data_IF_244525010569
#
_entry.id   IF_244525010569
#
_cell.length_a   1.000
_cell.length_b   1.000
_cell.length_c   1.000
_cell.angle_alpha   90.00
_cell.angle_beta   90.00
_cell.angle_gamma   90.00
#
_symmetry.space_group_name_H-M   'P 1'
#
loop_
_entity.id
_entity.type
_entity.pdbx_description
1 polymer ?
#
# COMPACT_ATOMS: atom_id res chain seq x y z
N UNK A 1 -41.81 57.30 19.09
CA UNK A 1 -42.10 55.40 19.43
C UNK A 1 -41.47 54.72 18.96
N UNK A 2 -40.89 53.84 19.42
CA UNK A 2 -40.07 52.70 19.52
C UNK A 2 -41.09 51.25 19.13
N UNK A 3 -40.66 50.75 18.04
CA UNK A 3 -41.48 49.44 17.90
C UNK A 3 -39.82 48.38 17.84
N UNK A 4 -39.71 47.09 19.07
CA UNK A 4 -38.79 46.36 19.21
C UNK A 4 -39.04 45.24 18.04
N UNK A 5 -37.95 44.95 17.26
CA UNK A 5 -37.19 43.93 16.87
C UNK A 5 -37.43 42.07 17.21
N UNK A 6 -38.29 41.65 17.06
CA UNK A 6 -37.76 39.93 17.23
C UNK A 6 -37.38 39.54 16.65
N UNK A 7 -36.09 39.21 17.22
CA UNK A 7 -35.38 38.59 16.32
C UNK A 7 -35.15 36.74 17.63
N UNK A 8 -35.87 36.14 17.20
CA UNK A 8 -35.74 34.58 17.63
C UNK A 8 -36.81 33.48 16.95
N UNK A 9 -35.71 33.10 16.14
CA UNK A 9 -36.49 31.27 15.81
C UNK A 9 -36.18 31.16 14.44
N UNK A 10 -34.84 31.25 14.25
CA UNK A 10 -33.93 30.61 13.07
C UNK A 10 -33.07 29.42 13.46
N UNK A 11 -33.32 28.69 14.84
CA UNK A 11 -31.83 28.02 14.99
C UNK A 11 -32.64 26.57 15.16
N UNK A 12 -32.65 25.45 14.37
CA UNK A 12 -32.37 24.27 14.82
C UNK A 12 -33.11 23.21 13.90
N UNK A 13 -32.80 23.07 12.69
CA UNK A 13 -33.41 21.74 11.87
C UNK A 13 -32.22 21.20 11.08
N UNK A 14 -30.76 22.20 11.03
CA UNK A 14 -30.31 21.46 10.41
C UNK A 14 -29.32 20.08 11.01
N UNK A 15 -29.00 20.66 12.14
CA UNK A 15 -28.33 19.65 12.72
C UNK A 15 -28.55 18.44 13.24
N UNK A 16 -30.02 17.98 13.84
CA UNK A 16 -30.81 17.01 13.91
C UNK A 16 -30.21 15.98 12.05
N UNK A 17 -30.61 16.25 11.13
CA UNK A 17 -30.51 15.82 10.23
C UNK A 17 -28.90 15.47 9.34
N UNK A 18 -27.80 15.98 10.26
CA UNK A 18 -27.14 15.86 9.71
C UNK A 18 -26.42 15.21 10.82
N UNK A 19 -26.20 14.58 11.74
CA UNK A 19 -26.02 13.77 12.55
C UNK A 19 -26.80 12.71 12.62
N UNK A 20 -28.05 12.11 11.81
CA UNK A 20 -28.87 11.07 11.59
C UNK A 20 -28.25 10.31 9.87
N UNK A 21 -27.53 11.73 9.36
CA UNK A 21 -27.03 11.19 8.31
C UNK A 21 -25.67 10.77 8.42
N UNK A 22 -24.93 11.61 9.35
CA UNK A 22 -23.21 11.06 9.24
C UNK A 22 -23.80 9.33 10.40
N UNK A 23 -24.19 9.26 11.64
CA UNK A 23 -24.47 7.91 12.09
C UNK A 23 -24.75 7.21 10.69
N UNK A 24 -25.94 6.96 9.77
CA UNK A 24 -26.38 6.25 8.64
C UNK A 24 -24.76 5.77 7.94
N UNK A 25 -24.06 6.94 7.50
CA UNK A 25 -23.29 6.68 6.30
C UNK A 25 -21.95 5.87 7.35
N UNK A 26 -21.68 6.34 8.82
CA UNK A 26 -20.61 5.35 9.30
C UNK A 26 -21.06 4.16 9.63
N UNK A 27 -22.25 3.88 10.05
CA UNK A 27 -22.63 2.58 9.95
C UNK A 27 -23.09 1.72 8.48
N UNK A 28 -23.04 2.24 7.95
CA UNK A 28 -23.45 1.26 6.27
C UNK A 28 -22.10 0.99 5.41
N UNK A 29 -21.00 1.80 5.58
CA UNK A 29 -20.01 2.17 4.85
C UNK A 29 -19.14 0.70 5.16
N UNK A 30 -18.91 0.50 6.29
CA UNK A 30 -18.26 -0.79 7.05
C UNK A 30 -18.79 -2.02 6.62
N UNK A 31 -20.13 -1.99 6.63
CA UNK A 31 -21.03 -3.21 5.98
C UNK A 31 -20.78 -3.26 4.70
N UNK A 32 -21.03 -2.68 4.23
CA UNK A 32 -20.95 -2.47 2.69
C UNK A 32 -18.96 -2.68 2.09
N UNK A 33 -18.44 -2.56 2.65
CA UNK A 33 -16.82 -3.15 2.50
C UNK A 33 -16.82 -4.46 2.69
N UNK A 34 -17.06 -4.65 3.67
CA UNK A 34 -17.23 -6.07 4.22
C UNK A 34 -17.88 -6.99 3.04
N UNK A 35 -19.54 -6.81 3.07
CA UNK A 35 -19.65 -7.26 2.07
C UNK A 35 -19.35 -7.42 0.73
N UNK A 36 -18.74 -6.36 0.06
CA UNK A 36 -18.43 -6.43 -0.91
C UNK A 36 -17.22 -6.95 -1.38
N UNK A 37 -15.74 -7.25 -0.36
CA UNK A 37 -14.77 -8.23 -0.09
C UNK A 37 -14.90 -9.39 0.24
N UNK A 38 -16.05 -10.02 0.31
CA UNK A 38 -16.70 -11.19 0.43
C UNK A 38 -16.95 -11.36 -0.73
N UNK A 39 -17.76 -10.70 -1.44
CA UNK A 39 -18.42 -11.34 -3.23
C UNK A 39 -17.60 -11.13 -3.83
N UNK A 40 -16.33 -10.33 -4.07
CA UNK A 40 -15.12 -10.32 -4.74
C UNK A 40 -14.19 -12.08 -4.27
N UNK A 41 -14.53 -12.02 -3.18
CA UNK A 41 -13.76 -13.52 -2.43
C UNK A 41 -14.43 -14.69 -3.45
N UNK A 42 -15.66 -14.64 -2.98
CA UNK A 42 -16.65 -16.12 -3.20
C UNK A 42 -16.08 -15.43 -5.29
N UNK A 43 -16.17 -14.79 -5.73
CA UNK A 43 -15.85 -15.04 -7.27
C UNK A 43 -14.43 -15.20 -7.96
N UNK A 44 -13.22 -14.96 -6.92
CA UNK A 44 -12.13 -15.16 -6.89
C UNK A 44 -11.86 -16.82 -6.53
N UNK A 45 -12.53 -16.69 -5.86
CA UNK A 45 -11.97 -18.21 -5.20
C UNK A 45 -11.77 -19.33 -6.48
N UNK A 46 -12.94 -20.15 -6.95
CA UNK A 46 -12.92 -20.98 -7.68
C UNK A 46 -11.77 -21.12 -8.99
N UNK A 47 -11.31 -19.36 -8.73
CA UNK A 47 -9.78 -19.34 -9.87
C UNK A 47 -8.40 -20.05 -9.25
N UNK A 48 -8.92 -20.13 -8.36
CA UNK A 48 -7.18 -20.72 -7.44
C UNK A 48 -6.44 -21.69 -8.45
N UNK A 49 -6.73 -23.07 -8.84
CA UNK A 49 -6.52 -24.13 -9.50
C UNK A 49 -6.07 -23.40 -11.09
N UNK A 50 -6.30 -21.81 -11.48
CA UNK A 50 -5.80 -22.13 -12.67
C UNK A 50 -4.64 -20.86 -12.56
N UNK A 51 -4.16 -20.92 -11.77
CA UNK A 51 -2.81 -20.56 -11.66
C UNK A 51 -1.88 -21.32 -11.21
N UNK A 52 -0.35 -20.87 -10.88
CA UNK A 52 0.55 -21.85 -10.42
C UNK A 52 1.55 -21.26 -9.42
N UNK A 53 1.91 -21.48 -8.68
CA UNK A 53 2.62 -20.83 -7.19
C UNK A 53 4.17 -21.27 -7.81
N UNK A 54 4.99 -19.68 -7.49
CA UNK A 54 6.07 -19.39 -8.36
C UNK A 54 7.18 -20.28 -7.63
N UNK A 55 8.18 -20.96 -8.40
CA UNK A 55 8.57 -22.16 -7.85
C UNK A 55 10.38 -21.47 -8.56
N UNK A 56 10.76 -20.41 -8.67
CA UNK A 56 11.64 -19.84 -9.15
C UNK A 56 12.31 -20.03 -7.77
N UNK A 57 12.10 -19.55 -6.59
CA UNK A 57 12.65 -19.94 -5.54
C UNK A 57 12.09 -20.98 -4.87
N UNK A 58 12.81 -21.97 -3.98
CA UNK A 58 12.79 -22.82 -3.50
C UNK A 58 11.54 -22.82 -2.46
N UNK A 59 11.75 -21.56 -1.25
CA UNK A 59 10.83 -21.49 -0.27
C UNK A 59 9.70 -21.03 -0.68
N UNK A 60 9.43 -20.21 -1.85
CA UNK A 60 7.96 -19.84 -2.56
C UNK A 60 7.05 -20.90 -3.08
N UNK A 61 7.77 -22.25 -3.54
CA UNK A 61 7.70 -23.42 -4.10
C UNK A 61 6.57 -24.21 -3.10
N UNK A 62 7.18 -23.86 -2.39
CA UNK A 62 6.36 -24.73 -0.58
C UNK A 62 5.21 -24.19 0.12
N UNK A 63 4.63 -23.03 -0.45
CA UNK A 63 3.63 -22.20 -0.30
C UNK A 63 2.07 -22.89 -0.74
N UNK A 64 1.65 -23.20 0.53
CA UNK A 64 0.13 -23.52 0.08
C UNK A 64 -0.73 -23.02 -1.35
N UNK A 65 -0.84 -23.69 -2.70
CA UNK A 65 -1.22 -22.81 -3.50
C UNK A 65 -2.96 -22.59 -3.47
N UNK A 66 -3.69 -22.88 -2.35
CA UNK A 66 -5.21 -22.96 -1.73
C UNK A 66 -5.21 -21.53 -1.35
N UNK A 67 -4.50 -21.02 -0.87
CA UNK A 67 -4.12 -19.70 0.33
C UNK A 67 -4.83 -18.14 -0.59
N UNK A 68 -6.07 -17.92 -0.20
CA UNK A 68 -6.58 -16.38 -0.94
C UNK A 68 -6.76 -15.67 0.16
N UNK A 69 -6.33 -14.79 0.47
CA UNK A 69 -6.19 -13.76 1.29
C UNK A 69 -6.47 -12.09 0.63
N UNK A 70 -8.10 -11.52 1.12
CA UNK A 70 -8.16 -10.14 1.21
C UNK A 70 -7.84 -9.25 2.04
N UNK A 71 -7.00 -8.11 2.22
CA UNK A 71 -7.07 -7.20 3.02
C UNK A 71 -7.38 -5.71 2.83
N UNK A 72 -8.29 -4.78 3.48
CA UNK A 72 -8.48 -3.35 2.99
C UNK A 72 -7.64 -2.53 4.12
N UNK A 73 -6.94 -2.02 4.61
CA UNK A 73 -6.86 -1.43 5.50
C UNK A 73 -7.49 0.34 4.95
N UNK A 74 -8.25 1.14 5.95
CA UNK A 74 -8.89 2.49 5.33
C UNK A 74 -7.65 3.58 6.20
N UNK A 75 -8.08 5.04 5.40
CA UNK A 75 -7.35 6.13 6.03
C UNK A 75 -7.87 6.44 7.22
N UNK A 76 -9.18 5.77 7.76
CA UNK A 76 -9.89 5.87 9.09
C UNK A 76 -9.64 4.95 10.13
N UNK A 77 -8.89 4.28 9.75
CA UNK A 77 -8.39 3.23 10.55
C UNK A 77 -9.14 1.67 10.55
N UNK A 78 -9.88 1.30 9.73
CA UNK A 78 -10.55 0.65 9.19
C UNK A 78 -9.99 -0.83 8.73
N UNK A 79 -9.85 -2.03 9.42
CA UNK A 79 -9.28 -3.25 8.49
C UNK A 79 -10.61 -3.76 8.18
N UNK A 80 -10.53 -4.61 6.86
CA UNK A 80 -11.43 -5.45 6.11
C UNK A 80 -10.81 -6.23 6.03
N UNK A 81 -11.09 -7.88 6.17
CA UNK A 81 -10.59 -8.62 6.12
C UNK A 81 -11.50 -10.11 5.14
N UNK A 82 -10.44 -11.38 4.41
CA UNK A 82 -11.34 -12.02 3.80
C UNK A 82 -10.85 -13.13 3.72
N UNK A 83 -10.97 -14.23 4.06
CA UNK A 83 -10.04 -15.56 3.52
C UNK A 83 -8.93 -16.00 4.29
N UNK A 84 -7.57 -15.99 3.92
CA UNK A 84 -6.25 -16.58 4.69
C UNK A 84 -5.51 -14.78 4.99
N UNK A 85 -6.41 -13.95 4.62
CA UNK A 85 -5.82 -12.29 4.99
C UNK A 85 -4.79 -12.17 6.41
N UNK A 86 -5.09 -12.87 7.37
CA UNK A 86 -3.84 -12.96 8.78
C UNK A 86 -3.00 -14.10 8.56
N UNK A 87 -2.63 -14.93 7.12
CA UNK A 87 -1.46 -15.83 7.17
C UNK A 87 -0.21 -14.86 6.61
N UNK A 88 0.64 -15.43 7.18
CA UNK A 88 1.80 -14.81 6.61
C UNK A 88 2.34 -15.53 5.72
N UNK A 89 3.00 -14.24 4.79
CA UNK A 89 3.32 -14.35 3.57
C UNK A 89 4.42 -13.54 3.01
N UNK A 90 5.35 -14.01 2.12
CA UNK A 90 6.43 -13.52 1.31
C UNK A 90 6.24 -11.50 1.05
N UNK A 91 6.92 -10.90 1.33
CA UNK A 91 6.79 -9.85 1.12
C UNK A 91 7.20 -9.41 -0.09
N UNK A 92 8.45 -10.30 -0.79
CA UNK A 92 8.61 -9.76 -2.17
C UNK A 92 9.07 -8.32 -2.12
N UNK A 93 8.71 -8.05 -3.71
CA UNK A 93 8.73 -6.79 -4.28
C UNK A 93 8.26 -5.37 -3.41
N UNK A 94 7.13 -5.84 -2.76
CA UNK A 94 6.63 -4.89 -1.93
C UNK A 94 7.43 -4.18 -1.04
N UNK A 95 8.43 -4.59 -0.62
CA UNK A 95 9.54 -4.43 0.29
C UNK A 95 10.30 -3.27 -0.68
N UNK A 96 10.05 -3.10 -1.53
CA UNK A 96 10.52 -1.96 -2.56
C UNK A 96 9.73 -0.49 -2.34
N UNK A 97 8.47 -0.50 -1.92
CA UNK A 97 7.77 0.72 -1.65
C UNK A 97 8.43 1.40 -0.05
N UNK A 98 8.76 0.23 0.96
CA UNK A 98 9.33 0.41 2.23
C UNK A 98 10.57 1.31 1.92
N UNK A 99 11.13 0.22 1.00
CA UNK A 99 12.86 0.54 0.66
C UNK A 99 12.65 2.26 0.39
N UNK A 100 12.11 2.69 -0.51
CA UNK A 100 11.77 3.99 -1.26
C UNK A 100 11.60 5.03 -0.19
N UNK A 101 11.26 4.57 0.44
CA UNK A 101 10.26 5.80 1.50
C UNK A 101 11.80 5.98 2.31
N UNK A 102 11.82 4.86 3.11
CA UNK A 102 13.09 5.30 4.16
C UNK A 102 14.43 5.93 3.10
N UNK A 103 15.02 5.50 1.91
CA UNK A 103 15.33 6.38 1.12
C UNK A 103 15.07 7.56 0.83
N UNK A 104 14.02 8.24 0.65
CA UNK A 104 13.38 9.69 0.25
C UNK A 104 13.27 10.21 1.75
N UNK A 105 13.37 9.50 3.17
CA UNK A 105 13.46 10.55 4.29
C UNK A 105 14.90 10.47 4.68
N UNK A 106 15.92 9.67 3.93
CA UNK A 106 17.01 9.93 4.35
C UNK A 106 18.09 10.98 3.63
N UNK A 107 17.45 11.24 1.87
CA UNK A 107 17.86 11.74 0.87
C UNK A 107 17.09 13.09 0.51
N UNK A 108 16.01 12.76 0.79
CA UNK A 108 14.97 13.92 0.20
C UNK A 108 15.24 14.18 -1.31
N UNK A 109 15.36 15.34 -1.98
CA UNK A 109 15.45 15.06 -3.38
C UNK A 109 16.72 15.01 -4.17
N UNK A 110 18.04 14.41 -3.66
CA UNK A 110 18.99 14.19 -3.82
C UNK A 110 18.57 12.77 -4.52
N UNK A 111 17.59 12.08 -3.95
CA UNK A 111 17.61 10.49 -4.38
C UNK A 111 17.38 10.43 -5.78
N UNK A 112 16.70 11.89 -6.64
CA UNK A 112 16.31 11.33 -7.93
C UNK A 112 17.92 11.86 -9.04
N UNK A 113 19.37 12.21 -8.59
CA UNK A 113 20.23 12.02 -8.83
C UNK A 113 21.00 11.10 -9.11
N UNK A 114 20.34 9.87 -8.61
CA UNK A 114 20.92 8.48 -8.68
C UNK A 114 19.57 7.48 -9.22
N UNK A 115 18.44 7.31 -8.99
CA UNK A 115 17.45 6.87 -9.83
C UNK A 115 16.80 8.05 -10.30
N UNK A 116 16.03 7.31 -11.50
CA UNK A 116 14.75 8.23 -12.07
C UNK A 116 13.27 7.99 -11.75
N UNK A 117 12.24 8.75 -12.59
CA UNK A 117 11.20 8.69 -12.01
C UNK A 117 10.04 8.32 -13.13
N UNK A 118 11.00 7.77 -14.39
CA UNK A 118 10.36 7.30 -15.61
C UNK A 118 9.54 5.79 -15.90
N UNK A 119 8.73 5.53 -16.56
CA UNK A 119 8.58 4.43 -16.87
C UNK A 119 9.57 3.25 -17.66
N UNK A 120 9.82 2.30 -17.24
CA UNK A 120 10.97 1.41 -18.08
C UNK A 120 10.73 1.06 -19.22
N UNK A 121 9.72 0.72 -19.69
CA UNK A 121 9.29 -0.04 -21.05
C UNK A 121 9.77 -0.92 -20.91
N UNK A 122 10.69 -1.31 -20.35
CA UNK A 122 11.16 -2.81 -20.57
C UNK A 122 10.99 -4.02 -19.08
N UNK A 123 11.14 -5.00 -19.23
CA UNK A 123 10.83 -6.05 -18.14
C UNK A 123 11.79 -5.58 -16.69
N UNK A 124 10.89 -5.83 -16.17
CA UNK A 124 11.54 -4.88 -14.28
C UNK A 124 12.78 -5.90 -13.93
N UNK A 125 13.13 -6.62 -14.33
CA UNK A 125 14.76 -7.46 -14.49
C UNK A 125 15.48 -7.41 -15.34
N UNK A 126 15.30 -6.41 -16.29
CA UNK A 126 16.13 -6.07 -17.30
C UNK A 126 17.40 -5.19 -17.22
N UNK A 127 18.76 -5.08 -17.37
CA UNK A 127 19.74 -4.28 -17.01
C UNK A 127 20.04 -3.52 -18.35
N UNK A 128 19.56 -4.48 -19.80
CA UNK A 128 20.30 -3.56 -20.69
C UNK A 128 19.59 -2.31 -20.81
N UNK A 129 18.69 -1.30 -20.39
CA UNK A 129 18.60 -0.41 -19.91
C UNK A 129 19.67 0.56 -19.55
N UNK A 130 19.97 -0.13 -18.59
CA UNK A 130 20.55 0.63 -17.61
C UNK A 130 22.03 0.64 -18.08
N UNK A 131 22.65 0.20 -19.32
CA UNK A 131 23.79 0.84 -20.54
C UNK A 131 23.65 1.96 -21.43
N UNK A 132 22.28 2.08 -21.40
CA UNK A 132 21.95 3.17 -22.48
C UNK A 132 21.83 4.28 -21.88
N UNK A 133 21.89 4.29 -20.47
CA UNK A 133 21.35 5.48 -19.38
C UNK A 133 22.49 6.06 -18.35
N UNK A 134 23.75 5.33 -18.75
CA UNK A 134 24.87 5.62 -17.52
C UNK A 134 24.36 5.30 -16.49
N UNK A 135 23.89 4.14 -16.55
CA UNK A 135 23.73 3.54 -15.03
C UNK A 135 22.66 4.19 -13.82
N UNK A 136 21.95 4.90 -14.88
CA UNK A 136 21.49 5.68 -13.81
C UNK A 136 19.66 4.80 -13.64
N UNK A 137 19.04 4.43 -13.16
CA UNK A 137 17.88 3.11 -13.26
C UNK A 137 16.97 4.24 -13.51
N UNK A 138 15.57 4.16 -14.30
CA UNK A 138 14.53 4.87 -14.51
C UNK A 138 13.95 4.92 -13.42
N UNK A 139 13.42 4.02 -12.74
CA UNK A 139 12.67 4.16 -11.19
C UNK A 139 13.33 3.21 -10.34
N UNK A 140 12.43 3.44 -9.21
CA UNK A 140 13.12 2.72 -7.88
C UNK A 140 12.48 1.37 -7.96
N UNK A 141 11.21 1.14 -8.21
CA UNK A 141 10.29 -0.49 -8.99
C UNK A 141 11.50 -1.45 -9.54
N UNK A 142 12.02 -1.04 -10.41
CA UNK A 142 12.84 -2.03 -11.24
C UNK A 142 13.74 -2.60 -10.40
N UNK A 143 14.14 -3.77 -10.61
CA UNK A 143 15.11 -4.63 -9.94
C UNK A 143 16.69 -3.82 -9.95
N UNK A 144 17.11 -3.06 -11.11
CA UNK A 144 18.14 -1.75 -10.72
C UNK A 144 18.20 -0.87 -10.20
N UNK A 145 16.73 -0.41 -9.98
CA UNK A 145 16.15 1.04 -9.11
C UNK A 145 16.37 0.55 -7.99
N UNK A 146 15.69 -0.27 -7.36
CA UNK A 146 15.44 -1.25 -6.37
C UNK A 146 17.42 -1.67 -5.61
N UNK A 147 18.10 -1.90 -5.88
CA UNK A 147 19.58 -1.80 -5.93
C UNK A 147 19.88 -0.66 -5.51
N UNK A 148 20.07 0.76 -6.37
CA UNK A 148 20.34 1.87 -5.53
C UNK A 148 20.12 2.50 -4.46
N UNK A 149 18.77 2.34 -3.98
CA UNK A 149 17.92 2.33 -3.41
C UNK A 149 18.18 1.81 -2.05
N UNK A 150 18.88 0.39 -2.24
CA UNK A 150 19.26 -0.42 -1.22
C UNK A 150 20.71 0.07 -0.66
N UNK A 151 21.52 0.34 -1.40
CA UNK A 151 22.51 1.11 -1.66
C UNK A 151 22.53 2.27 -0.65
N UNK A 152 21.97 3.19 -0.94
CA UNK A 152 21.44 4.71 -0.20
C UNK A 152 20.95 4.21 1.24
N UNK A 153 20.46 2.98 1.37
CA UNK A 153 20.13 2.54 2.81
C UNK A 153 21.46 2.42 3.72
N UNK A 154 21.91 1.52 2.61
CA UNK A 154 23.48 0.60 3.39
C UNK A 154 24.68 1.69 3.32
N UNK A 155 24.44 2.80 2.51
CA UNK A 155 25.68 3.84 3.11
C UNK A 155 24.96 4.71 4.37
N UNK A 156 23.97 5.06 4.41
CA UNK A 156 23.33 5.49 5.90
C UNK A 156 23.65 4.74 6.90
N UNK A 157 23.33 3.72 6.90
CA UNK A 157 23.28 3.41 8.33
C UNK A 157 24.35 1.85 8.57
N UNK A 158 24.89 1.55 10.01
CA UNK A 158 25.88 0.73 10.16
C UNK A 158 25.20 -1.01 9.94
N UNK A 159 23.98 -0.34 10.35
CA UNK A 159 23.32 -2.30 10.63
C UNK A 159 21.83 -2.34 9.29
N UNK A 160 21.96 -1.55 8.13
CA UNK A 160 20.31 -1.42 7.18
C UNK A 160 19.71 -2.80 6.81
N UNK A 161 19.99 -3.91 7.41
CA UNK A 161 18.65 -4.94 7.28
C UNK A 161 17.99 -4.92 8.49
N UNK A 162 18.54 -4.29 9.99
CA UNK A 162 17.85 -3.92 10.87
C UNK A 162 17.16 -2.59 11.14
N UNK A 163 17.53 -1.71 10.32
CA UNK A 163 16.07 -0.72 10.06
C UNK A 163 14.95 -0.70 9.14
N UNK A 164 15.51 -1.92 8.28
CA UNK A 164 14.28 -2.72 7.45
C UNK A 164 13.17 -3.18 8.05
N UNK A 165 13.30 -4.21 8.81
CA UNK A 165 12.77 -4.62 9.96
C UNK A 165 12.15 -3.86 10.83
N UNK A 166 12.84 -3.20 11.28
CA UNK A 166 12.06 -1.92 12.25
C UNK A 166 11.56 -0.94 11.28
N UNK A 167 11.66 -0.53 10.00
CA UNK A 167 10.47 0.33 9.61
C UNK A 167 9.35 -0.30 8.92
N UNK A 168 9.55 -2.39 8.51
CA UNK A 168 8.20 -2.71 8.31
C UNK A 168 7.55 -3.13 9.34
N UNK A 169 8.06 -3.50 10.71
CA UNK A 169 6.96 -3.58 12.18
C UNK A 169 6.54 -2.37 11.87
N UNK A 170 6.88 -0.97 12.40
CA UNK A 170 6.24 0.33 12.32
C UNK A 170 5.39 0.31 11.97
N UNK A 171 4.80 -0.12 10.42
CA UNK A 171 4.23 0.15 9.74
C UNK A 171 2.79 -1.01 9.15
N UNK A 172 3.29 -1.95 9.90
CA UNK A 172 2.34 -3.48 10.45
C UNK A 172 1.56 -3.10 11.46
#
# INVERSE_FOLDING_TARGET
>A
MSCPLKSECFLNTKSANSRKQSIKTTIWFPLFMQDLLQNIYQQVKPLIDQGKVADYIPALAEVNPEQLGIAIYTNEGDLFTVGDALTPFSIQSISKVFGLTLAMQLQGDELWKRVGREPSGLPFNSLVQLEYENGIPRNPFINAGAIVISDIIESAYAAPNLVMKLLVRKLS
#
